data_IF_060377907934
#
_entry.id   IF_060377907934
#
_cell.length_a   1.000
_cell.length_b   1.000
_cell.length_c   1.000
_cell.angle_alpha   90.00
_cell.angle_beta   90.00
_cell.angle_gamma   90.00
#
_symmetry.space_group_name_H-M   'P 1'
#
loop_
_entity.id
_entity.type
_entity.pdbx_description
1 polymer ?
#
# COMPACT_ATOMS: atom_id res chain seq x y z
N UNK A 1 35.54 -22.79 -14.56
CA UNK A 1 34.56 -22.23 -15.52
C UNK A 1 33.55 -21.25 -15.43
N UNK A 2 32.98 -19.71 -15.60
CA UNK A 2 32.65 -18.71 -15.27
C UNK A 2 31.14 -19.27 -15.48
N UNK A 3 30.25 -19.17 -14.36
CA UNK A 3 28.86 -19.61 -14.54
C UNK A 3 28.12 -18.50 -14.30
N UNK A 4 27.86 -18.57 -15.10
CA UNK A 4 26.60 -16.86 -15.73
C UNK A 4 25.38 -17.49 -16.51
N UNK A 5 24.39 -16.99 -15.77
CA UNK A 5 22.71 -17.01 -16.49
C UNK A 5 22.49 -15.45 -16.97
N UNK A 6 22.02 -15.52 -17.92
CA UNK A 6 21.19 -14.11 -18.93
C UNK A 6 19.63 -15.24 -19.45
N UNK A 7 18.76 -14.16 -18.94
CA UNK A 7 17.17 -14.90 -19.32
C UNK A 7 16.99 -12.73 -19.25
N UNK A 8 15.96 -12.90 -20.78
CA UNK A 8 15.09 -11.98 -20.82
C UNK A 8 13.70 -12.33 -20.04
N UNK A 9 13.41 -11.90 -19.25
CA UNK A 9 11.70 -11.84 -18.61
C UNK A 9 11.09 -10.89 -19.58
N UNK A 10 9.69 -10.88 -19.63
CA UNK A 10 8.83 -10.13 -20.19
C UNK A 10 7.45 -10.08 -18.60
N UNK A 11 7.75 -8.66 -18.42
CA UNK A 11 6.63 -8.36 -17.06
C UNK A 11 5.50 -7.10 -17.85
N UNK A 12 4.39 -7.65 -18.01
CA UNK A 12 3.51 -6.84 -19.01
C UNK A 12 3.72 -6.40 -20.48
N UNK A 13 4.17 -5.35 -20.97
CA UNK A 13 4.64 -4.84 -21.87
C UNK A 13 6.30 -4.52 -21.61
N UNK A 14 6.52 -4.86 -20.87
CA UNK A 14 8.12 -4.23 -20.21
C UNK A 14 9.37 -5.54 -20.12
N UNK A 15 9.90 -5.19 -21.25
CA UNK A 15 11.73 -7.00 -21.37
C UNK A 15 12.17 -6.49 -20.04
N UNK A 16 12.87 -6.69 -19.03
CA UNK A 16 13.86 -6.96 -18.42
C UNK A 16 15.22 -7.76 -18.83
N UNK A 17 16.42 -7.69 -18.79
CA UNK A 17 17.36 -8.58 -18.99
C UNK A 17 18.23 -8.75 -17.52
N UNK A 18 18.20 -9.87 -17.52
CA UNK A 18 18.61 -10.98 -15.75
C UNK A 18 19.67 -11.48 -16.40
N UNK A 19 20.81 -10.73 -15.87
CA UNK A 19 22.43 -11.19 -15.69
C UNK A 19 22.53 -12.05 -14.47
N UNK A 20 22.80 -13.43 -14.09
CA UNK A 20 23.77 -13.70 -12.52
C UNK A 20 24.97 -14.10 -13.12
N UNK A 21 25.86 -14.21 -12.71
CA UNK A 21 27.27 -14.46 -12.23
C UNK A 21 28.08 -14.43 -11.41
N UNK A 22 29.03 -15.50 -11.09
CA UNK A 22 30.22 -15.77 -10.20
C UNK A 22 31.53 -15.05 -10.43
N UNK A 23 31.38 -13.98 -9.19
CA UNK A 23 32.99 -13.51 -9.38
C UNK A 23 34.08 -13.76 -8.64
N UNK A 24 34.85 -14.61 -8.67
CA UNK A 24 35.94 -15.47 -8.13
C UNK A 24 36.78 -14.19 -7.61
N UNK A 25 36.91 -13.55 -7.76
CA UNK A 25 38.26 -11.95 -7.01
C UNK A 25 37.13 -11.49 -5.62
N UNK A 26 35.77 -11.62 -6.13
CA UNK A 26 35.24 -11.73 -4.28
C UNK A 26 34.01 -12.84 -4.22
N UNK A 27 34.78 -13.70 -4.34
CA UNK A 27 33.69 -15.07 -3.77
C UNK A 27 32.21 -14.74 -3.71
N UNK A 28 31.75 -13.59 -4.80
CA UNK A 28 29.99 -13.48 -4.41
C UNK A 28 29.03 -14.01 -5.80
N UNK A 29 28.15 -14.04 -5.60
CA UNK A 29 27.26 -14.17 -6.92
C UNK A 29 26.08 -13.01 -6.98
N UNK A 30 26.20 -12.05 -8.25
CA UNK A 30 26.31 -10.93 -8.25
C UNK A 30 25.14 -11.21 -9.86
N UNK A 31 23.44 -10.07 -9.63
CA UNK A 31 22.63 -10.63 -10.19
C UNK A 31 22.52 -8.81 -10.86
N UNK A 32 22.28 -8.58 -11.75
CA UNK A 32 22.49 -7.42 -12.86
C UNK A 32 20.81 -7.45 -13.71
N UNK A 33 20.32 -6.64 -13.28
CA UNK A 33 18.87 -6.67 -13.97
C UNK A 33 18.83 -5.42 -14.96
N UNK A 34 18.76 -5.10 -16.05
CA UNK A 34 18.47 -4.44 -17.29
C UNK A 34 17.40 -4.17 -18.02
N UNK A 35 16.80 -2.89 -18.16
CA UNK A 35 15.96 -2.63 -18.94
C UNK A 35 16.15 -1.77 -19.53
N UNK A 36 15.71 -2.11 -20.88
CA UNK A 36 16.36 -0.68 -22.69
C UNK A 36 17.86 -0.67 -22.32
N UNK A 37 18.66 -1.80 -22.02
CA UNK A 37 20.16 -1.40 -21.84
C UNK A 37 20.52 -0.91 -21.05
N UNK A 38 19.78 0.05 -19.92
CA UNK A 38 20.21 0.17 -18.66
C UNK A 38 20.18 -0.19 -17.46
N UNK A 39 21.13 -0.51 -16.76
CA UNK A 39 21.62 -1.08 -15.71
C UNK A 39 20.45 -0.50 -14.26
N UNK A 40 19.33 -1.35 -13.89
CA UNK A 40 18.22 -1.17 -12.81
C UNK A 40 18.48 -0.94 -11.45
N UNK A 41 19.25 -2.34 -11.34
CA UNK A 41 19.28 -3.10 -10.19
C UNK A 41 20.74 -4.09 -10.45
N UNK A 42 21.14 -3.71 -9.11
CA UNK A 42 22.30 -4.96 -8.96
C UNK A 42 21.78 -5.21 -7.20
N UNK A 43 21.85 -6.73 -7.40
CA UNK A 43 22.03 -7.65 -6.16
C UNK A 43 23.11 -8.55 -5.88
N UNK A 44 23.60 -8.50 -4.84
CA UNK A 44 24.65 -9.76 -4.77
C UNK A 44 24.76 -10.57 -3.42
N UNK A 45 25.19 -11.70 -3.36
CA UNK A 45 25.29 -12.36 -2.65
C UNK A 45 27.03 -13.26 -2.42
N UNK A 46 27.39 -13.41 -0.87
CA UNK A 46 28.19 -14.21 -1.12
C UNK A 46 28.32 -15.80 -1.28
N UNK A 47 28.75 -16.28 -1.61
CA UNK A 47 28.79 -18.33 -1.43
C UNK A 47 29.67 -18.66 -0.20
N UNK A 48 28.34 -19.77 0.03
CA UNK A 48 28.68 -19.91 1.34
C UNK A 48 29.68 -21.10 1.45
N UNK A 49 30.49 -21.86 2.22
CA UNK A 49 31.34 -22.64 1.77
C UNK A 49 31.47 -24.14 1.39
N UNK A 50 30.34 -24.41 1.25
CA UNK A 50 29.82 -25.38 1.14
C UNK A 50 28.79 -25.59 -0.20
N UNK A 51 28.36 -24.75 -0.62
CA UNK A 51 27.83 -24.25 -2.05
C UNK A 51 28.27 -24.36 -2.69
N UNK A 52 27.80 -25.29 -3.86
CA UNK A 52 28.71 -25.33 -5.37
C UNK A 52 28.39 -24.04 -6.00
N UNK A 53 29.52 -23.37 -6.35
CA UNK A 53 28.77 -22.33 -7.33
C UNK A 53 27.63 -22.48 -8.75
N UNK A 54 27.72 -23.95 -9.32
CA UNK A 54 26.99 -23.41 -10.12
C UNK A 54 25.63 -23.58 -10.06
N UNK A 55 25.06 -24.53 -8.64
CA UNK A 55 23.78 -24.65 -8.32
C UNK A 55 23.36 -23.18 -7.57
N UNK A 56 24.67 -22.19 -6.79
CA UNK A 56 24.44 -21.20 -6.49
C UNK A 56 24.20 -20.03 -7.36
N UNK A 57 24.65 -20.20 -8.29
CA UNK A 57 23.70 -19.41 -9.73
C UNK A 57 22.78 -19.45 -9.73
N UNK A 58 22.16 -20.49 -10.46
CA UNK A 58 20.64 -20.82 -10.75
C UNK A 58 20.03 -21.07 -9.49
N UNK A 59 20.47 -21.13 -8.25
CA UNK A 59 19.60 -20.77 -6.93
C UNK A 59 18.82 -19.41 -7.03
N UNK A 60 20.26 -18.68 -6.66
CA UNK A 60 19.96 -16.73 -6.67
C UNK A 60 19.31 -16.49 -8.69
N UNK A 61 20.01 -16.96 -9.81
CA UNK A 61 19.54 -16.44 -10.54
C UNK A 61 17.47 -16.55 -10.46
N UNK A 62 17.33 -17.94 -10.19
CA UNK A 62 15.70 -18.43 -10.11
C UNK A 62 15.18 -17.20 -8.98
N UNK A 63 16.08 -17.01 -7.37
CA UNK A 63 15.18 -16.38 -6.69
C UNK A 63 15.07 -14.99 -7.16
N UNK A 64 15.96 -14.14 -8.11
CA UNK A 64 15.74 -12.89 -8.92
C UNK A 64 15.09 -12.76 -9.94
N UNK A 65 14.73 -13.57 -10.31
CA UNK A 65 13.54 -13.93 -11.69
C UNK A 65 11.98 -13.98 -10.66
N UNK A 66 12.38 -14.81 -9.58
CA UNK A 66 10.74 -15.23 -8.89
C UNK A 66 10.23 -13.36 -8.14
N UNK A 67 11.61 -12.91 -7.37
CA UNK A 67 11.12 -12.01 -7.16
C UNK A 67 10.40 -10.75 -8.33
N UNK A 68 11.33 -10.26 -9.02
CA UNK A 68 11.04 -9.63 -10.33
C UNK A 68 9.32 -10.09 -10.85
N UNK A 69 9.06 -11.89 -10.71
CA UNK A 69 8.01 -11.92 -11.48
C UNK A 69 6.88 -11.95 -9.97
N UNK A 70 6.68 -11.89 -8.81
CA UNK A 70 6.12 -11.88 -7.90
C UNK A 70 5.83 -10.34 -7.63
N UNK A 71 6.99 -9.57 -7.94
CA UNK A 71 6.46 -7.95 -7.93
C UNK A 71 5.84 -7.28 -9.25
N UNK A 72 5.22 -8.47 -9.91
CA UNK A 72 4.80 -7.77 -11.22
C UNK A 72 3.04 -9.13 -11.28
N UNK A 73 3.04 -9.98 -10.24
CA UNK A 73 1.59 -10.50 -9.74
C UNK A 73 1.26 -9.22 -9.20
N UNK A 74 -0.13 -9.10 -10.11
CA UNK A 74 -1.05 -7.84 -9.51
C UNK A 74 -1.39 -8.43 -7.53
N UNK A 75 -0.94 -7.86 -6.82
CA UNK A 75 -0.94 -7.43 -5.59
C UNK A 75 -2.39 -7.08 -5.70
N UNK A 76 -3.50 -8.12 -5.10
CA UNK A 76 -4.87 -7.55 -4.96
C UNK A 76 -5.12 -6.19 -4.86
N UNK A 77 -5.62 -5.19 -5.58
CA UNK A 77 -5.56 -3.35 -5.28
C UNK A 77 -6.52 -3.77 -4.11
N UNK A 78 -6.37 -3.36 -2.80
CA UNK A 78 -6.70 -2.36 -1.86
C UNK A 78 -5.88 -0.97 -2.31
N UNK A 79 -6.94 0.02 -3.20
CA UNK A 79 -6.39 1.01 -2.82
C UNK A 79 -5.79 1.82 -1.84
N UNK A 80 -4.75 1.56 -1.12
CA UNK A 80 -4.49 2.26 -0.32
C UNK A 80 -3.76 3.59 -0.46
N UNK A 81 -4.12 4.78 -0.12
CA UNK A 81 -3.83 5.75 -0.75
C UNK A 81 -3.87 6.95 0.78
N UNK A 82 -2.47 7.50 0.52
CA UNK A 82 -2.51 8.94 1.85
C UNK A 82 -2.91 10.35 0.91
N UNK A 83 -3.58 11.21 1.90
CA UNK A 83 -3.49 12.32 1.66
C UNK A 83 -2.25 12.88 0.78
N UNK A 84 -1.93 13.70 0.27
CA UNK A 84 -0.33 14.19 -0.26
C UNK A 84 0.20 15.07 0.81
N UNK A 85 -0.21 15.67 1.97
CA UNK A 85 -0.18 17.15 2.96
C UNK A 85 0.72 15.60 3.71
N UNK A 86 -0.25 14.59 4.27
CA UNK A 86 0.55 13.39 4.22
C UNK A 86 1.40 12.72 4.09
N UNK A 87 1.78 12.76 3.19
CA UNK A 87 3.10 12.14 1.99
C UNK A 87 4.17 13.33 2.68
N UNK A 88 3.98 14.77 2.82
CA UNK A 88 4.99 15.39 2.72
C UNK A 88 4.97 15.09 4.38
N UNK A 89 4.62 14.95 5.68
CA UNK A 89 4.76 15.13 6.53
C UNK A 89 5.24 13.77 7.06
N UNK A 90 5.10 12.61 6.59
CA UNK A 90 5.78 11.28 6.39
C UNK A 90 7.14 11.22 5.64
N UNK A 91 7.02 12.40 4.93
CA UNK A 91 8.78 12.16 4.19
C UNK A 91 9.57 12.80 4.59
N UNK A 92 9.08 13.80 5.70
CA UNK A 92 10.22 14.37 6.66
C UNK A 92 9.93 13.41 7.63
N UNK A 93 9.31 12.70 8.13
CA UNK A 93 9.68 11.97 9.50
C UNK A 93 10.73 10.73 9.15
N UNK A 94 10.45 10.22 7.83
CA UNK A 94 11.64 8.92 7.51
C UNK A 94 12.99 9.77 6.84
N UNK A 95 13.09 10.91 6.09
CA UNK A 95 13.72 11.04 5.88
C UNK A 95 15.37 11.33 6.90
N UNK A 96 15.56 11.53 7.67
CA UNK A 96 16.62 11.06 8.64
C UNK A 96 17.08 10.00 8.40
N UNK A 97 16.02 8.91 8.33
CA UNK A 97 16.85 7.46 8.24
C UNK A 97 16.84 7.13 6.52
N UNK A 98 15.97 7.37 6.02
CA UNK A 98 16.71 7.42 4.55
C UNK A 98 17.26 7.91 3.61
N UNK A 99 17.30 9.33 4.20
CA UNK A 99 17.57 10.39 3.06
C UNK A 99 16.58 10.86 1.61
N UNK A 100 17.67 10.39 0.37
CA UNK A 100 17.16 11.00 -0.73
C UNK A 100 15.69 9.72 -1.06
N UNK A 101 16.18 8.40 -0.36
CA UNK A 101 15.51 7.65 -0.95
C UNK A 101 14.39 7.35 -0.58
N UNK A 102 13.79 8.45 0.19
CA UNK A 102 12.18 8.42 1.01
C UNK A 102 11.22 8.66 0.16
N UNK A 103 11.47 9.44 -0.75
CA UNK A 103 10.42 9.42 -1.86
C UNK A 103 9.86 8.05 -2.81
N UNK A 104 11.02 7.57 -3.09
CA UNK A 104 10.69 6.50 -3.65
C UNK A 104 10.51 4.88 -3.01
N UNK A 105 10.62 5.12 -1.50
CA UNK A 105 10.37 4.46 -0.33
C UNK A 105 8.80 4.29 -0.01
N UNK A 106 8.46 5.68 -0.37
CA UNK A 106 6.68 5.77 0.00
C UNK A 106 5.92 5.72 -1.03
N UNK A 107 6.53 5.76 -2.23
CA UNK A 107 5.81 5.23 -3.60
C UNK A 107 5.62 3.92 -3.53
N UNK A 108 6.73 2.91 -2.99
CA UNK A 108 6.93 1.59 -2.92
C UNK A 108 6.19 1.32 -1.91
N UNK A 109 6.02 1.58 -0.92
CA UNK A 109 5.11 1.12 0.29
C UNK A 109 3.51 1.59 -0.03
N UNK A 110 3.50 2.39 -0.57
CA UNK A 110 1.98 2.93 -0.74
C UNK A 110 1.63 1.86 -2.07
N UNK A 111 2.08 1.42 -3.06
CA UNK A 111 2.05 0.63 -4.12
C UNK A 111 1.89 -0.91 -3.08
N UNK A 112 2.34 -0.85 -2.19
CA UNK A 112 2.30 -2.71 -1.84
C UNK A 112 1.51 -2.24 -0.53
N UNK A 113 1.01 -1.66 0.03
CA UNK A 113 0.08 -1.58 1.26
C UNK A 113 -1.54 -2.10 1.10
N UNK A 114 -2.02 -2.52 1.87
CA UNK A 114 -3.36 -2.55 1.83
C UNK A 114 -4.10 -1.88 3.03
N UNK A 115 -3.49 -1.23 3.95
CA UNK A 115 -3.49 -0.90 5.09
C UNK A 115 -2.75 0.34 5.61
N UNK A 116 -3.23 1.37 6.69
CA UNK A 116 -2.39 1.84 7.56
C UNK A 116 -1.02 0.83 8.33
N UNK A 117 -1.54 0.18 8.76
CA UNK A 117 -0.20 -0.98 9.38
C UNK A 117 0.31 -1.55 8.44
N UNK A 118 0.07 -1.87 6.91
CA UNK A 118 0.89 -2.64 6.07
C UNK A 118 1.74 -1.59 5.66
N UNK A 119 1.65 -0.61 5.52
CA UNK A 119 2.28 0.95 5.03
C UNK A 119 3.54 1.14 6.09
N UNK A 120 3.36 1.04 7.42
CA UNK A 120 3.78 1.35 8.28
C UNK A 120 4.95 0.22 8.31
N UNK A 121 4.81 -1.05 8.02
CA UNK A 121 5.08 -2.50 8.14
C UNK A 121 6.23 -2.31 6.97
N UNK A 122 5.89 -1.99 5.88
CA UNK A 122 6.89 -1.57 4.48
C UNK A 122 7.88 -0.73 4.37
N UNK A 123 7.63 0.29 4.81
CA UNK A 123 8.46 1.61 5.08
C UNK A 123 9.51 0.79 6.29
N UNK A 124 9.52 0.12 7.29
CA UNK A 124 10.30 0.03 8.54
C UNK A 124 11.42 -1.21 8.27
N UNK A 125 10.56 -2.20 6.82
CA UNK A 125 11.09 -3.28 6.10
C UNK A 125 12.70 -3.48 6.40
N UNK A 126 13.25 -2.20 6.37
CA UNK A 126 14.74 -2.39 5.92
C UNK A 126 15.84 -1.95 7.09
N UNK A 127 14.55 -1.47 8.45
CA UNK A 127 15.50 -1.23 9.44
C UNK A 127 15.17 -1.97 10.78
N UNK A 128 15.94 -2.49 11.41
CA UNK A 128 15.95 -3.25 12.49
C UNK A 128 16.35 -2.47 14.00
N UNK A 129 16.30 -3.33 15.47
CA UNK A 129 16.49 -2.80 16.42
C UNK A 129 15.86 -1.55 16.97
N UNK A 130 16.67 -0.24 17.42
CA UNK A 130 16.40 0.77 18.28
C UNK A 130 15.78 1.52 17.43
N UNK A 131 16.14 2.16 15.99
CA UNK A 131 15.80 2.97 14.83
C UNK A 131 14.39 2.45 14.24
N UNK A 132 13.94 0.90 14.08
CA UNK A 132 13.29 0.61 13.70
C UNK A 132 11.96 0.87 14.98
N UNK A 133 11.93 0.57 16.13
CA UNK A 133 11.59 1.15 17.34
C UNK A 133 10.49 2.22 17.47
N UNK A 134 12.12 3.18 16.95
CA UNK A 134 11.59 4.97 17.58
C UNK A 134 10.76 5.60 16.09
N UNK A 135 11.27 4.80 14.90
CA UNK A 135 10.57 5.10 14.19
C UNK A 135 8.71 4.37 13.59
N UNK A 136 8.53 3.45 14.03
CA UNK A 136 7.37 3.03 14.13
C UNK A 136 6.57 3.63 14.99
N UNK A 137 7.13 4.36 15.82
CA UNK A 137 6.18 5.27 16.91
C UNK A 137 5.70 6.30 16.52
N UNK A 138 6.97 6.99 15.76
CA UNK A 138 6.65 8.45 15.28
C UNK A 138 5.54 8.20 13.80
N UNK A 139 5.47 7.13 13.10
CA UNK A 139 4.67 7.11 12.35
C UNK A 139 3.85 6.45 12.55
N UNK A 140 3.51 5.71 13.78
CA UNK A 140 2.20 5.38 14.37
C UNK A 140 1.50 6.52 15.22
N UNK A 141 2.07 7.36 15.88
CA UNK A 141 1.78 8.98 15.81
C UNK A 141 0.98 9.44 14.77
N UNK A 142 2.28 9.91 13.61
CA UNK A 142 1.59 10.68 12.49
C UNK A 142 0.77 10.41 11.62
N UNK A 143 0.06 8.81 11.83
CA UNK A 143 -0.80 8.02 10.80
C UNK A 143 -1.90 7.95 11.95
N UNK A 144 -1.97 7.69 12.96
CA UNK A 144 -3.19 7.77 13.94
C UNK A 144 -3.28 9.40 14.80
N UNK A 145 -2.77 9.96 14.96
CA UNK A 145 -3.37 11.24 15.31
C UNK A 145 -3.62 11.86 14.42
N UNK A 146 -4.42 11.48 13.86
CA UNK A 146 -6.13 12.06 12.57
C UNK A 146 -5.83 13.33 13.32
N UNK A 147 -5.66 14.20 12.06
CA UNK A 147 -6.31 15.75 12.26
C UNK A 147 -7.52 15.86 11.37
N UNK A 148 -7.94 14.21 11.03
CA UNK A 148 -9.17 13.92 10.19
C UNK A 148 -9.70 12.77 11.10
N UNK A 149 -10.83 13.43 12.28
CA UNK A 149 -11.81 12.31 12.58
C UNK A 149 -12.17 11.99 11.39
N UNK A 150 -11.39 10.76 10.65
CA UNK A 150 -12.36 10.15 9.61
C UNK A 150 -14.15 9.59 10.27
N UNK A 151 -15.23 10.01 10.11
CA UNK A 151 -16.24 9.78 11.02
C UNK A 151 -16.74 8.38 9.91
N UNK A 152 -16.01 7.17 10.59
CA UNK A 152 -16.79 6.41 10.07
C UNK A 152 -18.23 5.84 10.61
N UNK A 153 -19.04 5.35 9.16
CA UNK A 153 -20.14 5.02 9.27
C UNK A 153 -20.58 4.34 10.47
N UNK A 154 -19.74 3.40 10.93
CA UNK A 154 -19.54 2.50 12.23
C UNK A 154 -20.27 3.40 13.64
N UNK A 155 -19.08 4.13 13.42
CA UNK A 155 -18.93 5.54 14.81
C UNK A 155 -20.44 6.35 14.52
N UNK A 156 -21.39 6.76 13.35
CA UNK A 156 -21.95 7.63 13.34
C UNK A 156 -23.54 6.55 13.18
N UNK A 157 -23.40 5.11 13.40
CA UNK A 157 -24.77 4.49 13.08
C UNK A 157 -25.89 4.55 13.51
N UNK A 158 -25.51 5.06 14.84
CA UNK A 158 -26.86 5.21 15.96
C UNK A 158 -27.83 6.62 15.32
N UNK A 159 -26.82 7.66 15.17
CA UNK A 159 -27.28 8.66 14.43
C UNK A 159 -27.66 8.52 12.90
N UNK A 160 -27.25 8.00 12.37
CA UNK A 160 -27.94 7.85 10.73
C UNK A 160 -28.58 7.24 10.75
N UNK A 161 -29.32 6.16 11.77
CA UNK A 161 -29.89 5.15 11.52
C UNK A 161 -31.11 5.95 12.44
N UNK A 162 -31.00 6.90 13.18
CA UNK A 162 -31.80 7.97 14.03
C UNK A 162 -32.83 9.12 12.95
N UNK A 163 -31.50 9.50 11.93
CA UNK A 163 -31.81 10.36 10.82
C UNK A 163 -32.76 9.64 9.75
N UNK A 164 -32.38 8.79 9.32
CA UNK A 164 -33.05 7.52 8.30
C UNK A 164 -34.61 7.36 9.10
N UNK A 165 -34.23 7.23 9.99
CA UNK A 165 -35.68 6.54 10.38
C UNK A 165 -36.87 7.79 10.27
N UNK A 166 -36.43 9.33 10.50
CA UNK A 166 -37.45 9.87 10.24
C UNK A 166 -38.43 10.01 8.37
N UNK A 167 -36.97 9.66 7.55
CA UNK A 167 -37.87 9.43 6.30
C UNK A 167 -37.49 7.95 6.01
N UNK A 168 -37.24 7.10 6.55
CA UNK A 168 -38.01 5.61 5.74
C UNK A 168 -38.66 4.67 6.98
N UNK A 169 -38.77 5.53 8.23
CA UNK A 169 -39.31 4.78 9.25
C UNK A 169 -38.82 3.59 9.60
N UNK A 170 -39.23 2.18 9.28
CA UNK A 170 -39.14 0.97 9.80
C UNK A 170 -38.42 0.24 8.70
N UNK A 171 -38.23 1.12 7.88
CA UNK A 171 -36.78 0.40 6.67
C UNK A 171 -35.61 1.12 6.93
N UNK A 172 -35.80 1.74 7.47
CA UNK A 172 -34.21 2.53 7.89
C UNK A 172 -33.11 1.96 8.04
N UNK A 173 -33.15 0.89 8.77
CA UNK A 173 -32.06 -0.66 9.05
C UNK A 173 -31.57 -1.34 7.66
N UNK A 174 -33.18 -1.40 7.45
CA UNK A 174 -32.44 -2.52 6.16
C UNK A 174 -31.51 -1.51 4.89
N UNK A 175 -32.20 -0.22 4.62
CA UNK A 175 -31.67 0.89 3.90
C UNK A 175 -30.53 1.07 4.01
N UNK A 176 -29.89 1.07 5.19
CA UNK A 176 -28.57 1.35 5.96
C UNK A 176 -27.98 0.23 5.56
N UNK A 177 -28.14 -1.32 5.86
CA UNK A 177 -27.51 -2.28 5.68
C UNK A 177 -27.37 -2.75 4.10
N UNK A 178 -28.35 -2.51 3.70
CA UNK A 178 -28.30 -2.62 2.00
C UNK A 178 -27.38 -1.55 1.36
N UNK A 179 -27.36 -0.59 1.63
CA UNK A 179 -26.66 0.66 0.94
C UNK A 179 -25.05 0.21 1.45
N UNK A 180 -24.52 0.04 2.64
CA UNK A 180 -23.54 -0.69 3.18
C UNK A 180 -23.04 -1.90 2.26
N UNK A 181 -23.74 -2.73 1.93
CA UNK A 181 -23.32 -4.06 1.24
C UNK A 181 -23.09 -3.42 -0.27
N UNK A 182 -23.28 -2.31 -0.73
CA UNK A 182 -23.52 -2.13 -1.82
C UNK A 182 -22.23 -0.82 -2.08
N UNK A 183 -21.62 -0.36 -1.04
CA UNK A 183 -20.62 0.39 -0.73
C UNK A 183 -19.17 -0.41 -1.25
N UNK A 184 -18.39 -0.02 -2.03
CA UNK A 184 -17.10 0.10 -2.20
C UNK A 184 -15.70 0.39 -1.51
N UNK A 185 -16.60 1.31 -0.69
CA UNK A 185 -15.79 2.03 0.53
C UNK A 185 -16.37 2.69 1.62
N UNK A 186 -15.89 2.32 2.72
CA UNK A 186 -16.63 3.09 4.19
C UNK A 186 -16.33 4.52 3.80
N UNK A 187 -17.25 5.24 2.67
CA UNK A 187 -16.99 6.56 2.81
C UNK A 187 -18.52 7.37 3.11
N UNK A 188 -19.14 8.32 4.12
CA UNK A 188 -20.16 8.71 4.29
C UNK A 188 -20.54 9.39 3.23
N UNK A 189 -19.53 9.88 2.35
CA UNK A 189 -20.41 11.08 1.11
C UNK A 189 -20.89 9.81 0.23
N UNK A 190 -20.37 8.82 0.21
CA UNK A 190 -20.55 7.55 -1.10
C UNK A 190 -21.97 7.20 -0.26
N UNK A 191 -22.28 7.18 0.62
CA UNK A 191 -23.31 6.25 1.47
C UNK A 191 -24.33 7.93 1.26
N UNK A 192 -23.76 9.17 1.62
CA UNK A 192 -25.35 9.91 1.67
C UNK A 192 -25.55 10.12 0.27
N UNK A 193 -24.43 10.05 -0.63
CA UNK A 193 -25.44 9.99 -2.19
C UNK A 193 -26.02 8.65 -2.70
N UNK A 194 -25.71 7.91 -2.40
CA UNK A 194 -26.19 6.32 -2.34
C UNK A 194 -27.98 6.36 -1.69
N UNK A 195 -27.78 6.55 -0.16
CA UNK A 195 -29.22 6.58 0.47
C UNK A 195 -29.97 7.24 0.01
N UNK A 196 -29.71 8.96 -0.48
CA UNK A 196 -30.11 9.90 -0.94
C UNK A 196 -31.04 9.47 -2.67
N UNK A 197 -30.50 8.95 -2.79
CA UNK A 197 -30.76 8.65 -4.29
C UNK A 197 -32.57 7.51 -4.64
N UNK A 198 -32.57 7.36 -3.04
CA UNK A 198 -34.03 6.42 -3.15
C UNK A 198 -35.24 7.34 -2.79
N UNK A 199 -34.50 8.79 -2.38
CA UNK A 199 -35.95 10.02 -2.08
C UNK A 199 -35.62 10.79 -3.31
N UNK A 200 -36.88 11.67 -3.64
CA UNK A 200 -36.87 12.70 -4.23
C UNK A 200 -37.03 14.40 -3.92
N UNK A 201 -37.53 15.13 -4.35
CA UNK A 201 -37.37 16.80 -4.22
C UNK A 201 -36.56 17.26 -2.80
N UNK A 202 -37.90 17.56 -1.79
CA UNK A 202 -37.08 18.09 -0.62
C UNK A 202 -36.94 17.34 0.43
N UNK A 203 -37.43 16.11 0.25
CA UNK A 203 -36.67 15.12 0.93
C UNK A 203 -35.50 14.62 1.18
N UNK A 204 -35.28 14.71 -0.24
CA UNK A 204 -33.55 14.03 -0.91
C UNK A 204 -32.72 15.39 -0.13
N UNK A 205 -33.06 16.50 -0.42
CA UNK A 205 -31.99 17.23 0.17
C UNK A 205 -31.83 17.18 1.75
N UNK A 206 -32.85 17.78 1.91
CA UNK A 206 -33.44 17.36 3.78
C UNK A 206 -32.46 16.43 4.41
N UNK A 207 -32.26 15.26 4.02
CA UNK A 207 -31.66 13.70 4.07
C UNK A 207 -30.21 14.27 3.74
N UNK A 208 -29.75 14.44 2.95
CA UNK A 208 -28.97 15.25 2.58
C UNK A 208 -27.73 15.94 3.97
N UNK A 209 -28.93 17.13 3.85
CA UNK A 209 -28.21 18.28 5.04
C UNK A 209 -28.20 17.51 6.35
N UNK A 210 -28.91 16.67 6.77
CA UNK A 210 -29.01 16.41 7.89
C UNK A 210 -27.79 15.28 8.27
N UNK A 211 -27.83 14.51 7.15
CA UNK A 211 -26.76 13.32 7.36
C UNK A 211 -25.19 14.07 6.95
N UNK A 212 -25.02 14.76 6.36
CA UNK A 212 -23.87 16.07 6.49
C UNK A 212 -23.98 16.74 7.57
N UNK A 213 -24.39 17.30 8.47
CA UNK A 213 -24.61 17.77 9.26
C UNK A 213 -23.58 16.85 10.71
N UNK A 214 -23.55 15.57 10.20
CA UNK A 214 -23.01 14.67 11.08
C UNK A 214 -21.49 15.02 10.96
N UNK A 215 -21.13 14.88 9.74
CA UNK A 215 -19.41 15.48 9.54
C UNK A 215 -18.96 16.78 10.15
N UNK A 216 -19.77 17.46 10.52
CA UNK A 216 -19.49 18.54 11.88
C UNK A 216 -20.05 19.08 12.71
N UNK A 217 -20.13 17.76 13.61
CA UNK A 217 -19.87 17.87 14.46
C UNK A 217 -18.95 17.23 15.63
N UNK A 218 -18.40 16.17 14.92
CA UNK A 218 -16.58 15.95 15.31
C UNK A 218 -15.40 16.69 14.57
#
# INVERSE_FOLDING_TARGET
MATSINEDITIGRTKFHVQTEFYRSSGKVVSNIFKDGIALKRVERSLDEDEEIEEAVQKFHREVVQKLLSGAKPKKKGKFSLPEELIDEVIKVISPYFGIASAFIIEEAISSASSKESFINELLGELSGKEREELSEKLKRLLTEDKTEEVSIDNLKEEILSILGEFFGIMAVSIFEETLEELNSNSLEEFIEKVSSQLEGKEREGLKERLRSLSSKS
#
